data_IF_229657483931
#
_entry.id   IF_229657483931
#
_cell.length_a   1.000
_cell.length_b   1.000
_cell.length_c   1.000
_cell.angle_alpha   90.00
_cell.angle_beta   90.00
_cell.angle_gamma   90.00
#
_symmetry.space_group_name_H-M   'P 1'
#
loop_
_entity.id
_entity.type
_entity.pdbx_description
1 polymer ?
#
# COMPACT_ATOMS: atom_id res chain seq x y z
N UNK A 1 -14.53 -19.24 37.67
CA UNK A 1 -14.40 -18.16 37.50
C UNK A 1 -13.14 -17.72 36.27
N UNK A 2 -13.34 -17.16 35.57
CA UNK A 2 -12.60 -17.88 34.26
C UNK A 2 -11.08 -16.18 34.47
N UNK A 3 -10.33 -16.09 34.56
CA UNK A 3 -9.45 -15.40 34.83
C UNK A 3 -9.16 -14.49 33.03
N UNK A 4 -9.49 -13.53 32.82
CA UNK A 4 -9.05 -12.66 31.67
C UNK A 4 -7.59 -13.26 30.85
N UNK A 5 -7.79 -13.61 29.74
CA UNK A 5 -5.64 -13.55 29.41
C UNK A 5 -5.49 -12.38 28.65
N UNK A 6 -4.90 -12.16 29.32
CA UNK A 6 -4.02 -10.99 28.96
C UNK A 6 -2.75 -11.27 27.84
N UNK A 7 -3.48 -10.46 26.46
CA UNK A 7 -2.67 -10.47 25.59
C UNK A 7 -1.28 -9.76 25.37
N UNK A 8 -0.22 -9.97 26.03
CA UNK A 8 1.25 -9.10 25.89
C UNK A 8 1.53 -8.41 24.39
N UNK A 9 0.92 -7.09 24.98
CA UNK A 9 1.25 -5.80 23.53
C UNK A 9 2.52 -6.13 23.23
N UNK A 10 3.24 -6.04 21.59
CA UNK A 10 4.63 -6.50 21.28
C UNK A 10 5.00 -4.95 21.40
N UNK A 11 6.14 -5.84 22.20
CA UNK A 11 7.20 -4.78 22.34
C UNK A 11 8.16 -3.83 21.15
N UNK A 12 7.74 -2.69 21.02
CA UNK A 12 8.44 -1.99 20.10
C UNK A 12 9.89 -1.63 20.78
N UNK A 13 10.73 -1.96 20.01
CA UNK A 13 12.12 -1.58 20.73
C UNK A 13 12.20 -0.97 19.00
N UNK A 14 12.09 0.66 19.84
CA UNK A 14 12.61 1.70 18.88
C UNK A 14 14.03 2.03 18.60
N UNK A 15 13.82 2.03 16.98
CA UNK A 15 15.29 1.56 16.05
C UNK A 15 15.30 3.60 15.91
N UNK A 16 16.21 3.74 16.35
CA UNK A 16 16.66 5.50 16.59
C UNK A 16 16.59 5.97 14.57
N UNK A 17 15.90 5.63 14.07
CA UNK A 17 15.40 6.40 12.60
C UNK A 17 13.85 6.67 12.77
N UNK A 18 13.45 8.23 11.88
CA UNK A 18 12.22 8.03 11.62
C UNK A 18 11.19 6.85 10.97
N UNK A 19 10.32 6.08 11.10
CA UNK A 19 10.14 5.26 10.85
C UNK A 19 9.51 5.52 9.53
N UNK A 20 8.91 4.65 8.51
CA UNK A 20 7.97 4.95 7.24
C UNK A 20 6.85 5.29 7.56
N UNK A 21 6.16 6.15 7.24
CA UNK A 21 4.76 6.42 8.01
C UNK A 21 3.74 6.32 6.55
N UNK A 22 2.65 5.51 6.26
CA UNK A 22 1.94 5.04 5.26
C UNK A 22 0.56 5.24 5.91
N UNK A 23 -0.27 6.20 5.02
CA UNK A 23 -1.30 6.75 4.85
C UNK A 23 -2.67 6.25 4.16
N UNK A 24 -3.01 5.47 4.52
CA UNK A 24 -4.23 4.85 3.39
C UNK A 24 -5.98 5.61 3.53
N UNK A 25 -5.69 5.53 1.73
CA UNK A 25 -6.97 6.20 1.15
C UNK A 25 -7.91 4.92 0.88
N UNK A 26 -9.42 4.81 0.94
CA UNK A 26 -9.92 4.11 -0.13
C UNK A 26 -10.35 2.60 0.90
N UNK A 27 -9.98 1.40 -0.31
CA UNK A 27 -10.48 0.03 0.34
C UNK A 27 -9.63 -0.53 1.24
N UNK A 28 -10.16 -1.76 1.52
CA UNK A 28 -9.52 -2.83 2.25
C UNK A 28 -8.23 -3.51 1.35
N UNK A 29 -8.14 -3.33 0.21
CA UNK A 29 -7.27 -4.08 -0.49
C UNK A 29 -5.91 -2.71 -0.61
N UNK A 30 -6.82 -1.72 -0.63
CA UNK A 30 -5.14 -0.70 -0.45
C UNK A 30 -4.86 -1.00 1.18
N UNK A 31 -5.48 -1.06 2.07
CA UNK A 31 -5.02 -1.43 3.21
C UNK A 31 -4.70 -2.46 3.41
N UNK A 32 -4.53 -3.81 2.77
CA UNK A 32 -3.60 -4.95 2.37
C UNK A 32 -2.33 -4.22 2.09
N UNK A 33 -2.49 -3.55 0.89
CA UNK A 33 -1.31 -3.53 -0.08
C UNK A 33 -0.45 -2.45 0.98
N UNK A 34 -1.23 -1.74 1.55
CA UNK A 34 -0.42 -0.52 2.71
C UNK A 34 0.80 -1.97 3.82
N UNK A 35 0.55 -2.82 3.76
CA UNK A 35 1.31 -3.95 4.78
C UNK A 35 2.27 -4.36 3.99
N UNK A 36 1.82 -4.75 2.79
CA UNK A 36 3.25 -4.99 1.41
C UNK A 36 4.11 -3.91 1.67
N UNK A 37 3.85 -3.15 1.30
CA UNK A 37 4.61 -1.76 1.17
C UNK A 37 5.38 -1.46 2.40
N UNK A 38 4.53 -1.67 3.47
CA UNK A 38 5.68 -1.79 4.83
C UNK A 38 6.67 -2.34 5.12
N UNK A 39 6.65 -3.98 4.84
CA UNK A 39 7.57 -5.07 4.91
C UNK A 39 8.66 -4.59 3.95
N UNK A 40 8.35 -4.48 2.21
CA UNK A 40 8.89 -4.22 1.27
C UNK A 40 10.01 -2.30 1.85
N UNK A 41 9.38 -1.29 2.46
CA UNK A 41 9.81 -0.50 2.88
C UNK A 41 10.61 -0.84 4.36
N UNK A 42 10.61 -1.76 4.78
CA UNK A 42 11.85 -1.88 6.55
C UNK A 42 12.65 -2.71 5.69
N UNK A 43 12.40 -4.01 4.68
CA UNK A 43 13.66 -4.57 4.16
C UNK A 43 14.16 -3.77 3.50
N UNK A 44 14.27 -2.80 2.63
CA UNK A 44 14.55 -1.94 1.79
C UNK A 44 15.30 -1.31 2.43
N UNK A 45 15.18 -1.22 3.62
CA UNK A 45 16.24 -0.09 4.14
C UNK A 45 15.43 1.41 3.73
N UNK A 46 14.46 2.06 3.72
CA UNK A 46 13.80 3.23 3.63
C UNK A 46 13.92 3.77 5.14
N UNK A 47 14.29 4.91 5.19
CA UNK A 47 13.93 5.64 6.34
C UNK A 47 13.20 6.92 6.18
N UNK A 48 12.91 7.64 6.79
CA UNK A 48 12.23 8.99 7.01
C UNK A 48 11.40 9.38 5.66
N UNK A 49 10.36 8.39 5.17
CA UNK A 49 9.74 8.29 4.29
C UNK A 49 7.98 8.48 4.70
N UNK A 50 7.06 9.07 4.15
CA UNK A 50 5.99 9.20 4.25
C UNK A 50 4.88 8.30 2.96
N UNK A 51 4.22 7.64 2.85
CA UNK A 51 3.72 6.80 1.61
C UNK A 51 2.45 7.02 1.91
N UNK A 52 2.18 7.90 0.77
CA UNK A 52 0.37 8.10 0.29
C UNK A 52 -0.12 6.63 -0.25
N UNK A 53 -0.81 6.26 0.30
CA UNK A 53 -1.91 5.45 -0.80
C UNK A 53 -3.15 5.52 -1.20
N UNK A 54 -3.31 6.51 -2.55
CA UNK A 54 -4.10 7.34 -2.81
C UNK A 54 -5.77 6.05 -3.17
N UNK A 55 -6.59 6.90 -3.46
CA UNK A 55 -7.84 6.50 -3.79
C UNK A 55 -8.75 7.02 -4.96
N UNK A 56 -9.38 6.43 -6.08
CA UNK A 56 -9.82 7.16 -6.94
C UNK A 56 -11.49 7.12 -7.09
N UNK A 57 -12.02 6.22 -6.37
CA UNK A 57 -13.28 5.69 -6.39
C UNK A 57 -14.32 6.78 -6.22
N UNK A 58 -13.83 8.62 -5.49
CA UNK A 58 -14.42 9.59 -5.23
C UNK A 58 -13.14 10.65 -5.70
N UNK A 59 -13.65 11.81 -5.76
CA UNK A 59 -13.03 13.13 -5.74
C UNK A 59 -12.83 13.49 -4.79
N UNK A 60 -13.49 13.39 -3.32
CA UNK A 60 -13.22 13.64 -2.02
C UNK A 60 -11.98 12.43 -1.68
N UNK A 61 -11.96 11.45 -1.76
CA UNK A 61 -10.82 10.62 -1.61
C UNK A 61 -9.60 11.62 -2.46
N UNK A 62 -9.22 12.14 -3.43
CA UNK A 62 -8.42 12.23 -4.31
C UNK A 62 -8.11 13.70 -3.46
N UNK A 63 -9.01 14.68 -3.23
CA UNK A 63 -9.07 15.96 -2.54
C UNK A 63 -8.76 15.55 -1.06
N UNK A 64 -9.07 14.67 -0.47
CA UNK A 64 -8.26 14.45 0.97
C UNK A 64 -6.68 13.93 0.69
N UNK A 65 -6.41 13.08 0.39
CA UNK A 65 -5.08 12.69 -0.20
C UNK A 65 -4.07 13.82 -0.87
N UNK A 66 -4.49 14.97 -1.48
CA UNK A 66 -3.69 16.34 -1.89
C UNK A 66 -3.39 17.12 -0.59
N UNK A 67 -4.78 17.26 0.45
CA UNK A 67 -4.73 17.83 1.74
C UNK A 67 -3.53 16.93 2.02
N UNK A 68 -3.97 15.84 2.57
CA UNK A 68 -3.03 15.52 3.52
C UNK A 68 -1.50 14.89 2.92
N UNK A 69 -0.89 15.10 1.79
CA UNK A 69 0.49 15.31 1.39
C UNK A 69 1.01 16.55 2.14
N UNK A 70 0.03 17.67 1.35
CA UNK A 70 0.19 18.96 2.04
C UNK A 70 0.85 19.44 3.48
N UNK A 71 -0.02 18.51 4.22
CA UNK A 71 -0.06 18.52 5.53
C UNK A 71 1.53 17.69 6.48
N UNK A 72 1.29 16.56 6.02
CA UNK A 72 2.64 15.87 5.90
C UNK A 72 3.72 16.19 5.56
N UNK A 73 3.98 17.05 4.36
CA UNK A 73 5.46 18.14 4.13
C UNK A 73 5.54 19.05 4.80
N UNK A 74 4.62 19.63 5.52
CA UNK A 74 4.69 20.50 6.53
C UNK A 74 5.36 19.95 7.89
N UNK A 75 4.43 18.90 8.13
CA UNK A 75 4.96 18.06 9.64
C UNK A 75 6.57 17.42 9.72
N UNK A 76 6.53 17.29 8.84
CA UNK A 76 7.86 16.36 8.25
C UNK A 76 8.74 16.84 6.57
N UNK A 77 8.94 18.18 6.92
CA UNK A 77 10.03 18.76 5.79
C UNK A 77 10.81 17.94 5.02
N UNK A 78 11.89 16.90 5.83
CA UNK A 78 12.60 16.40 5.32
C UNK A 78 12.54 14.84 4.85
N UNK A 79 11.41 14.66 5.27
CA UNK A 79 10.66 13.23 4.97
C UNK A 79 10.71 12.72 3.76
N UNK A 80 11.05 11.89 2.70
CA UNK A 80 10.42 11.45 1.23
C UNK A 80 8.87 11.25 0.88
N UNK A 81 8.47 11.97 0.46
CA UNK A 81 6.82 11.93 0.26
C UNK A 81 6.93 11.05 -1.17
N UNK A 82 6.25 10.31 -0.62
CA UNK A 82 5.53 8.53 -1.81
C UNK A 82 4.55 8.72 -2.16
N UNK A 83 3.93 9.02 -3.56
CA UNK A 83 2.81 8.82 -3.79
C UNK A 83 1.73 7.96 -4.69
N UNK A 84 1.37 6.89 -4.11
CA UNK A 84 0.95 5.50 -4.81
C UNK A 84 -0.52 5.40 -4.72
N UNK A 85 -0.96 4.26 -5.36
CA UNK A 85 -2.81 3.79 -5.29
C UNK A 85 -3.56 4.22 -6.70
N UNK A 86 -4.86 4.13 -6.13
CA UNK A 86 -5.63 4.21 -7.91
C UNK A 86 -5.59 5.75 -8.43
N UNK A 87 -5.06 6.56 -8.03
CA UNK A 87 -4.95 8.05 -8.30
C UNK A 87 -4.02 8.32 -8.37
N UNK A 88 -3.11 7.63 -8.07
CA UNK A 88 -1.45 7.99 -8.97
C UNK A 88 -1.71 7.35 -9.88
N UNK A 89 -1.96 5.87 -10.17
CA UNK A 89 -2.11 4.97 -11.33
C UNK A 89 -2.91 5.70 -12.51
N UNK A 90 -3.89 6.12 -12.10
CA UNK A 90 -5.50 6.97 -13.28
C UNK A 90 -4.29 8.39 -13.77
N UNK A 91 -4.03 9.30 -13.16
CA UNK A 91 -3.31 10.27 -13.28
C UNK A 91 -2.14 10.75 -12.68
N UNK A 92 -0.84 10.38 -12.92
CA UNK A 92 0.47 10.29 -11.98
C UNK A 92 0.69 11.89 -11.76
N UNK A 93 0.29 12.66 -13.05
CA UNK A 93 1.06 13.94 -13.30
C UNK A 93 0.47 15.30 -12.43
N UNK A 94 -0.88 14.72 -11.36
CA UNK A 94 -1.74 15.65 -11.03
C UNK A 94 -0.53 15.70 -9.33
N UNK A 95 -0.33 14.29 -9.29
CA UNK A 95 1.02 14.12 -7.65
C UNK A 95 2.38 14.41 -8.17
N UNK A 96 2.47 14.38 -9.46
CA UNK A 96 4.03 14.76 -9.58
C UNK A 96 4.07 15.70 -9.91
N UNK A 97 3.08 16.91 -10.10
CA UNK A 97 3.54 18.13 -10.19
C UNK A 97 3.34 18.98 -9.01
N UNK A 98 2.76 18.48 -7.89
CA UNK A 98 3.29 19.06 -6.27
C UNK A 98 4.02 18.83 -5.99
N UNK A 99 4.95 20.61 -5.27
CA UNK A 99 6.48 20.44 -5.12
C UNK A 99 6.76 19.30 -3.77
N UNK A 100 5.48 18.88 -3.10
CA UNK A 100 5.50 18.50 -1.82
C UNK A 100 5.93 16.74 -1.97
N UNK A 101 5.70 16.60 -3.71
CA UNK A 101 6.08 14.80 -3.68
C UNK A 101 6.96 14.78 -3.94
N UNK A 102 7.95 13.41 -3.77
CA UNK A 102 9.25 13.48 -4.28
C UNK A 102 9.17 12.58 -5.24
N UNK A 103 8.40 11.29 -5.34
CA UNK A 103 8.04 10.22 -5.65
C UNK A 103 6.51 9.64 -6.08
N UNK A 104 6.33 9.12 -7.49
CA UNK A 104 4.95 8.58 -7.88
C UNK A 104 5.19 7.39 -7.83
N UNK A 105 4.27 6.84 -7.54
CA UNK A 105 4.71 4.92 -7.82
C UNK A 105 3.28 4.38 -8.53
N UNK A 106 3.40 3.47 -9.60
CA UNK A 106 1.75 3.03 -9.81
C UNK A 106 1.55 1.66 -8.66
N UNK A 107 0.41 1.39 -9.49
CA UNK A 107 -0.24 -0.19 -8.49
C UNK A 107 0.88 -1.36 -8.69
N UNK A 108 1.33 -1.51 -9.97
CA UNK A 108 2.18 -2.61 -10.00
C UNK A 108 3.92 -2.58 -9.18
N UNK A 109 4.18 -1.07 -9.39
CA UNK A 109 5.60 -1.01 -8.85
C UNK A 109 5.23 -0.88 -7.17
N UNK A 110 4.43 -0.30 -6.77
CA UNK A 110 4.10 -0.28 -5.20
C UNK A 110 4.06 -1.55 -4.90
N UNK A 111 4.35 -2.85 -5.28
CA UNK A 111 4.01 -3.84 -4.59
C UNK A 111 5.32 -5.05 -5.17
N UNK A 112 6.30 -3.92 -5.45
CA UNK A 112 7.78 -4.76 -6.17
C UNK A 112 8.88 -4.77 -4.55
N UNK A 113 9.65 -5.53 -4.32
CA UNK A 113 10.05 -4.84 -2.81
C UNK A 113 11.50 -4.40 -4.05
N UNK A 114 11.70 -4.14 -4.97
CA UNK A 114 13.61 -3.76 -5.04
C UNK A 114 12.34 -1.52 -5.17
N UNK A 115 11.78 -1.76 -5.35
CA UNK A 115 11.06 -0.32 -5.29
C UNK A 115 11.31 0.67 -4.30
N UNK A 116 11.46 -0.27 -3.50
CA UNK A 116 11.33 0.51 -1.73
C UNK A 116 12.65 0.71 -1.42
N UNK A 117 13.55 -0.11 -1.63
CA UNK A 117 15.41 0.19 -1.54
C UNK A 117 15.57 2.05 -1.87
N UNK A 118 16.57 2.20 -0.45
CA UNK A 118 16.82 3.77 -0.57
C UNK A 118 17.41 4.38 -1.36
N UNK A 119 18.41 3.56 -1.93
CA UNK A 119 18.95 4.16 -3.16
C UNK A 119 17.80 3.99 -4.37
N UNK A 120 17.41 3.38 -4.51
CA UNK A 120 15.95 3.47 -5.98
C UNK A 120 15.07 4.56 -5.45
N UNK A 121 14.87 4.83 -4.36
CA UNK A 121 13.85 6.21 -3.95
C UNK A 121 14.64 7.89 -3.79
N UNK A 122 16.27 7.21 -3.82
CA UNK A 122 16.92 8.76 -3.86
C UNK A 122 17.59 8.91 -5.30
N UNK A 123 17.80 7.95 -6.24
CA UNK A 123 18.49 8.67 -7.34
C UNK A 123 17.33 8.20 -8.64
N UNK A 124 15.60 7.88 -8.27
CA UNK A 124 14.77 7.46 -9.46
C UNK A 124 14.22 8.71 -9.99
N UNK A 125 13.65 7.98 -11.14
CA UNK A 125 12.33 8.96 -11.60
C UNK A 125 11.22 9.40 -10.99
N UNK A 126 10.96 10.61 -11.00
CA UNK A 126 9.91 11.11 -9.54
C UNK A 126 8.90 10.51 -10.68
N UNK A 127 8.42 9.80 -11.73
CA UNK A 127 7.40 9.19 -11.89
C UNK A 127 7.81 7.52 -12.45
N UNK A 128 7.10 6.59 -11.69
CA UNK A 128 7.43 5.39 -11.67
C UNK A 128 6.17 4.64 -12.13
N UNK A 129 5.48 4.62 -13.09
CA UNK A 129 3.58 4.37 -13.01
C UNK A 129 3.94 3.52 -14.61
N UNK A 130 4.02 2.02 -14.55
CA UNK A 130 3.58 1.25 -16.14
C UNK A 130 2.15 1.24 -16.31
N UNK A 131 2.35 1.06 -17.59
CA UNK A 131 0.22 0.69 -17.97
C UNK A 131 -0.33 -0.70 -17.07
N UNK A 132 -0.77 -0.40 -16.36
CA UNK A 132 -1.76 -0.94 -15.49
C UNK A 132 -2.68 -2.07 -16.51
N UNK A 133 -2.84 -2.06 -17.55
CA UNK A 133 -3.51 -2.72 -18.82
C UNK A 133 -2.32 -3.97 -19.16
N UNK A 134 -1.35 -3.91 -19.58
CA UNK A 134 -0.04 -4.63 -19.88
C UNK A 134 0.21 -5.37 -18.75
N UNK A 135 -0.58 -5.13 -17.88
CA UNK A 135 0.07 -5.94 -16.40
C UNK A 135 -0.67 -7.54 -16.34
N UNK A 136 -0.14 -8.34 -16.29
CA UNK A 136 -0.72 -9.82 -16.35
C UNK A 136 -0.02 -10.85 -15.54
N UNK A 137 0.77 -10.54 -14.43
CA UNK A 137 1.19 -11.20 -13.36
C UNK A 137 0.45 -10.56 -11.75
N UNK A 138 -0.10 -11.17 -11.25
CA UNK A 138 -0.19 -10.38 -9.89
C UNK A 138 1.16 -11.31 -9.02
N UNK A 139 0.90 -10.14 -7.85
CA UNK A 139 2.11 -10.06 -7.13
C UNK A 139 1.69 -11.24 -5.93
N UNK A 140 2.20 -12.38 -5.70
CA UNK A 140 1.90 -12.87 -4.40
C UNK A 140 2.66 -12.64 -3.42
N UNK A 141 2.04 -11.61 -2.62
CA UNK A 141 2.63 -11.37 -1.22
C UNK A 141 2.26 -12.02 -0.01
N UNK A 142 3.24 -12.57 0.55
CA UNK A 142 2.54 -13.35 2.68
C UNK A 142 2.01 -11.92 3.07
N UNK A 143 1.22 -11.38 3.73
CA UNK A 143 1.54 -10.48 4.94
C UNK A 143 1.03 -11.18 6.15
N UNK A 144 1.63 -10.74 7.24
CA UNK A 144 1.66 -11.10 8.60
C UNK A 144 0.22 -11.02 9.48
N UNK A 145 -1.21 -10.53 8.60
CA UNK A 145 -1.93 -9.24 9.05
C UNK A 145 -2.10 -8.44 8.93
N UNK A 146 -3.11 -7.17 9.60
CA UNK A 146 -3.16 -6.03 9.63
C UNK A 146 -3.14 -5.43 11.28
N UNK A 147 -1.70 -4.56 11.58
CA UNK A 147 -1.85 -3.79 13.18
C UNK A 147 -3.22 -3.59 13.38
N UNK A 148 -3.44 -4.18 14.47
CA UNK A 148 -4.49 -3.47 15.36
C UNK A 148 -5.72 -4.04 15.08
N UNK A 149 -6.08 -5.34 14.02
CA UNK A 149 -7.12 -5.11 13.84
C UNK A 149 -7.18 -7.04 13.87
N UNK A 150 -8.37 -7.67 14.73
CA UNK A 150 -9.05 -8.78 15.06
C UNK A 150 -8.89 -9.36 13.78
N UNK A 151 -9.68 -9.15 12.37
CA UNK A 151 -9.87 -9.63 11.33
C UNK A 151 -8.75 -9.23 10.23
N UNK A 152 -8.27 -10.13 9.62
CA UNK A 152 -7.17 -10.14 8.70
C UNK A 152 -7.89 -10.41 7.06
N UNK A 153 -7.57 -9.71 6.03
CA UNK A 153 -7.67 -9.71 5.31
C UNK A 153 -6.98 -10.45 4.25
N UNK A 154 -7.49 -11.20 3.25
CA UNK A 154 -6.52 -11.67 2.16
C UNK A 154 -6.96 -11.41 0.60
N UNK A 155 -5.97 -11.10 0.04
CA UNK A 155 -6.48 -10.59 -1.05
C UNK A 155 -6.37 -12.23 -2.30
N UNK A 156 -7.84 -12.36 -2.54
CA UNK A 156 -7.71 -13.41 -4.09
C UNK A 156 -7.65 -12.57 -5.27
N UNK A 157 -8.38 -11.45 -5.43
CA UNK A 157 -8.27 -11.05 -6.96
C UNK A 157 -7.77 -9.66 -6.80
N UNK A 158 -7.52 -8.62 -8.36
CA UNK A 158 -7.07 -7.78 -8.46
C UNK A 158 -7.65 -7.43 -9.81
N UNK A 159 -8.40 -6.22 -10.15
CA UNK A 159 -8.38 -5.73 -11.50
C UNK A 159 -10.02 -5.96 -11.98
N UNK A 160 -10.33 -5.92 -12.90
CA UNK A 160 -11.62 -6.32 -13.63
C UNK A 160 -12.06 -6.50 -14.91
N UNK A 161 -12.64 -7.37 -15.40
CA UNK A 161 -12.59 -6.95 -17.19
C UNK A 161 -13.54 -6.36 -17.55
N UNK A 162 -14.78 -6.14 -16.58
CA UNK A 162 -15.79 -5.33 -16.66
C UNK A 162 -15.48 -3.95 -17.49
N UNK A 163 -16.13 -2.95 -18.04
CA UNK A 163 -16.25 -2.24 -18.76
C UNK A 163 -17.29 -0.66 -18.17
N UNK A 164 -17.73 -1.14 -16.85
CA UNK A 164 -19.11 -0.29 -16.31
C UNK A 164 -18.32 0.86 -16.81
N UNK A 165 -19.86 2.00 -17.58
CA UNK A 165 -19.38 3.42 -17.84
C UNK A 165 -18.78 4.51 -16.45
N UNK A 166 -19.45 4.07 -15.48
CA UNK A 166 -19.40 4.70 -14.46
C UNK A 166 -17.85 4.18 -13.31
N UNK A 167 -17.75 3.19 -13.84
CA UNK A 167 -16.36 2.54 -12.95
C UNK A 167 -14.94 2.55 -13.40
N UNK A 168 -14.27 3.08 -12.38
CA UNK A 168 -12.43 3.67 -12.32
C UNK A 168 -11.91 1.75 -12.24
N UNK A 169 -12.41 1.48 -11.50
CA UNK A 169 -10.88 0.23 -11.21
C UNK A 169 -10.15 -0.50 -12.20
N UNK A 170 -11.09 -0.73 -13.46
CA UNK A 170 -9.88 -1.51 -14.51
C UNK A 170 -9.13 0.13 -14.71
N UNK A 171 -9.66 1.50 -14.84
CA UNK A 171 -8.43 2.22 -15.31
C UNK A 171 -7.03 2.14 -13.85
N UNK A 172 -7.43 1.84 -12.45
CA UNK A 172 -6.86 2.39 -11.52
C UNK A 172 -6.00 0.81 -11.04
N UNK A 173 -6.44 -0.47 -11.59
CA UNK A 173 -6.21 -1.89 -11.71
C UNK A 173 -5.86 -2.86 -12.23
N UNK A 174 -6.01 -2.47 -13.22
CA UNK A 174 -6.38 -3.09 -14.76
C UNK A 174 -7.46 -4.28 -14.88
N UNK A 175 -7.03 -5.45 -15.65
CA UNK A 175 -7.45 -6.42 -15.71
C UNK A 175 -7.64 -7.60 -14.71
N UNK A 176 -8.24 -7.95 -14.43
CA UNK A 176 -8.92 -9.29 -13.86
C UNK A 176 -7.46 -10.17 -13.36
N UNK A 177 -6.85 -10.26 -12.21
CA UNK A 177 -6.32 -11.10 -12.14
C UNK A 177 -6.00 -11.80 -10.57
N UNK A 178 -6.51 -13.40 -10.77
CA UNK A 178 -6.57 -13.99 -9.37
C UNK A 178 -5.58 -14.05 -9.32
N UNK A 179 -5.48 -14.72 -7.43
CA UNK A 179 -4.12 -15.35 -7.22
C UNK A 179 -4.65 -16.67 -7.35
N UNK A 180 -2.88 -17.90 -6.91
CA UNK A 180 -3.74 -18.51 -7.03
C UNK A 180 -3.82 -19.83 -5.90
N UNK A 181 -4.85 -20.55 -5.77
CA UNK A 181 -5.84 -21.24 -4.68
C UNK A 181 -4.61 -21.46 -3.72
N UNK A 182 -3.78 -22.01 -3.80
CA UNK A 182 -2.24 -22.44 -3.27
C UNK A 182 -1.50 -21.42 -2.52
N UNK A 183 -1.88 -20.46 -3.28
CA UNK A 183 -1.03 -19.09 -2.14
C UNK A 183 -2.33 -18.25 -1.46
N UNK A 184 -3.14 -18.57 -2.10
CA UNK A 184 -4.73 -18.20 -0.66
C UNK A 184 -4.66 -19.05 0.59
N UNK A 185 -4.53 -20.33 0.19
CA UNK A 185 -4.77 -21.65 1.54
C UNK A 185 -3.69 -21.20 2.62
N UNK A 186 -2.20 -20.99 1.70
CA UNK A 186 -0.83 -20.63 2.83
C UNK A 186 -1.14 -19.35 2.99
N UNK A 187 -1.91 -18.60 2.84
CA UNK A 187 -1.63 -17.30 3.56
C UNK A 187 -2.70 -17.26 4.78
N UNK A 188 -3.71 -18.12 4.60
CA UNK A 188 -4.68 -18.11 5.62
C UNK A 188 -4.24 -19.09 6.51
N UNK A 189 -3.22 -20.50 6.54
CA UNK A 189 -2.44 -20.62 7.18
C UNK A 189 -1.45 -20.08 7.93
N UNK A 190 -1.15 -19.20 7.37
CA UNK A 190 0.00 -18.62 8.24
C UNK A 190 -0.60 -17.57 9.11
N UNK A 191 -2.00 -16.83 8.87
CA UNK A 191 -2.49 -15.87 9.32
C UNK A 191 -3.21 -16.95 10.81
N UNK A 192 -3.83 -18.13 10.47
CA UNK A 192 -4.29 -19.24 11.60
C UNK A 192 -3.18 -19.22 12.59
N UNK A 193 -1.78 -19.18 12.18
CA UNK A 193 -0.70 -19.71 13.39
C UNK A 193 -0.23 -18.40 14.18
N UNK A 194 -0.90 -16.95 13.46
CA UNK A 194 -0.05 -16.31 14.06
C UNK A 194 -1.58 -15.78 14.99
N UNK A 195 -2.49 -16.32 15.12
CA UNK A 195 -3.42 -16.10 15.92
C UNK A 195 -4.70 -15.38 15.94
N UNK A 196 -4.91 -15.27 14.22
CA UNK A 196 -6.12 -14.55 13.89
C UNK A 196 -7.03 -15.49 13.78
N UNK A 197 -8.45 -15.03 14.29
CA UNK A 197 -9.40 -16.11 13.83
C UNK A 197 -10.63 -15.70 13.31
N UNK A 198 -10.16 -14.97 12.06
CA UNK A 198 -11.37 -14.15 11.02
C UNK A 198 -10.71 -13.76 10.13
N UNK A 199 -10.82 -13.94 9.07
CA UNK A 199 -10.68 -13.27 7.90
C UNK A 199 -11.46 -12.74 6.42
#
# INVERSE_FOLDING_TARGET
>A
MSTPVENPAPSHEASEGRDVEIVTFGCRLNAWESEVMRDHARAGGLSDAVIINTCAVTNEAVRQARQTIRRMKRERPDAKMIVTGCAAQIDPEQFAKMAEVDQVLGNAEKLRPETFKSTVIAGGDKVKVDDIMAVSEIANHLVDGLDGRARAYVQVQTGCDHRCTFCIIPYGRGNSRSVPAGVVVDQIKRLVDKGFNEV
#
